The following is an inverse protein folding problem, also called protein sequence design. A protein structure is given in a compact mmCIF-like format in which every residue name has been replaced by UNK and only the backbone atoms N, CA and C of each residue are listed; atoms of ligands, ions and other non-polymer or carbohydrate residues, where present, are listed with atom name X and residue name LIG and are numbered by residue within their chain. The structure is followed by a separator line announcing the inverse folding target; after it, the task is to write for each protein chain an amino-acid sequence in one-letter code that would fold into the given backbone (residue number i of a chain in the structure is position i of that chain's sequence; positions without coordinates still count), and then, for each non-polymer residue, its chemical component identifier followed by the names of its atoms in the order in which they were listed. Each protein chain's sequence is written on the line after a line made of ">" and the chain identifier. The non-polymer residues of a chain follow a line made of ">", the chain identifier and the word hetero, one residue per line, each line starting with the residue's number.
data_IF_293454723091
#
_entry.id   IF_293454723091
#
_cell.length_a   1.000
_cell.length_b   1.000
_cell.length_c   1.000
_cell.angle_alpha   90.00
_cell.angle_beta   90.00
_cell.angle_gamma   90.00
#
_symmetry.space_group_name_H-M   'P 1'
#
loop_
_entity.id
_entity.type
_entity.pdbx_description
1 polymer ?
#
# COMPACT_ATOMS: atom_id res chain seq x y z
N UNK A 1 -57.18 -34.24 -51.81
CA UNK A 1 -57.51 -33.00 -51.07
C UNK A 1 -57.24 -32.86 -49.54
N UNK A 2 -55.83 -33.30 -49.33
CA UNK A 2 -54.62 -32.60 -49.18
C UNK A 2 -53.40 -33.47 -48.65
N UNK A 3 -52.25 -33.84 -49.73
CA UNK A 3 -51.46 -34.60 -49.03
C UNK A 3 -50.28 -33.38 -48.82
N UNK A 4 -50.36 -33.57 -48.09
CA UNK A 4 -49.28 -32.16 -47.52
C UNK A 4 -47.95 -33.26 -47.08
N UNK A 5 -46.65 -33.24 -48.13
CA UNK A 5 -45.33 -33.56 -47.93
C UNK A 5 -44.84 -33.50 -46.72
N UNK A 6 -44.25 -34.72 -46.05
CA UNK A 6 -44.05 -34.68 -44.90
C UNK A 6 -42.67 -33.79 -44.56
N UNK A 7 -42.20 -33.12 -44.36
CA UNK A 7 -41.06 -32.77 -44.32
C UNK A 7 -40.25 -32.89 -43.49
N UNK A 8 -39.33 -34.33 -43.91
CA UNK A 8 -38.05 -35.17 -43.17
C UNK A 8 -37.13 -33.78 -43.26
N UNK A 9 -37.38 -33.16 -41.46
CA UNK A 9 -36.02 -32.55 -41.18
C UNK A 9 -35.08 -33.73 -40.97
N UNK A 10 -34.20 -33.39 -41.90
CA UNK A 10 -32.89 -34.21 -41.73
C UNK A 10 -32.31 -33.54 -40.93
N UNK A 11 -31.97 -34.14 -39.53
CA UNK A 11 -31.06 -33.92 -38.68
C UNK A 11 -29.36 -33.55 -39.51
N UNK A 12 -28.85 -32.72 -39.38
CA UNK A 12 -27.91 -32.09 -39.79
C UNK A 12 -27.05 -33.00 -38.70
N UNK A 13 -26.54 -33.67 -39.20
CA UNK A 13 -25.26 -34.46 -38.29
C UNK A 13 -24.50 -33.67 -37.77
N UNK A 14 -24.59 -33.29 -36.68
CA UNK A 14 -23.41 -32.57 -35.91
C UNK A 14 -22.03 -33.23 -35.43
N UNK A 15 -21.43 -32.51 -36.62
CA UNK A 15 -19.44 -33.46 -36.30
C UNK A 15 -19.42 -32.98 -35.00
N UNK A 16 -18.93 -34.06 -34.13
CA UNK A 16 -17.85 -33.88 -33.22
C UNK A 16 -17.07 -32.73 -32.97
N UNK A 17 -16.87 -31.96 -32.10
CA UNK A 17 -15.84 -30.91 -31.75
C UNK A 17 -14.50 -32.17 -31.74
N UNK A 18 -13.10 -31.41 -32.36
CA UNK A 18 -12.03 -31.86 -32.28
C UNK A 18 -11.54 -32.14 -31.17
N UNK A 19 -10.33 -33.28 -31.05
CA UNK A 19 -9.87 -33.64 -29.63
C UNK A 19 -9.34 -32.62 -29.63
N UNK A 20 -8.79 -32.50 -27.93
CA UNK A 20 -7.78 -31.70 -27.46
C UNK A 20 -6.63 -31.54 -27.75
N UNK A 21 -5.92 -32.74 -28.21
CA UNK A 21 -4.34 -32.22 -28.82
C UNK A 21 -4.36 -31.44 -29.86
N UNK A 22 -5.12 -31.44 -30.77
CA UNK A 22 -5.54 -30.84 -32.11
C UNK A 22 -6.26 -29.44 -32.05
N UNK A 23 -7.37 -29.44 -31.47
CA UNK A 23 -8.32 -28.13 -31.45
C UNK A 23 -7.39 -27.04 -30.80
N UNK A 24 -8.01 -26.28 -31.95
CA UNK A 24 -7.77 -24.62 -32.07
C UNK A 24 -8.05 -23.72 -30.72
N UNK A 25 -9.07 -24.04 -30.19
CA UNK A 25 -9.29 -23.10 -28.86
C UNK A 25 -8.35 -23.68 -28.23
N UNK A 26 -8.20 -25.16 -27.56
CA UNK A 26 -7.03 -25.80 -26.99
C UNK A 26 -5.71 -24.94 -27.19
N UNK A 27 -5.16 -25.06 -28.50
CA UNK A 27 -4.20 -23.71 -28.66
C UNK A 27 -4.39 -22.04 -28.09
N UNK A 28 -5.28 -21.60 -28.38
CA UNK A 28 -5.42 -20.17 -28.31
C UNK A 28 -5.72 -20.05 -26.41
N UNK A 29 -6.13 -21.10 -25.90
CA UNK A 29 -5.55 -21.38 -24.20
C UNK A 29 -4.46 -21.58 -23.73
N UNK A 30 -3.85 -22.06 -24.44
CA UNK A 30 -2.17 -22.57 -23.86
C UNK A 30 -1.72 -21.01 -24.16
N UNK A 31 -1.76 -20.14 -25.31
CA UNK A 31 -1.17 -19.30 -25.10
C UNK A 31 -1.76 -18.19 -24.76
N UNK A 32 -2.81 -18.07 -24.01
CA UNK A 32 -3.10 -17.13 -23.29
C UNK A 32 -3.04 -17.63 -22.00
N UNK A 33 -2.29 -18.67 -21.23
CA UNK A 33 -2.01 -18.90 -19.93
C UNK A 33 -0.72 -18.54 -20.00
N UNK A 34 -0.06 -18.26 -20.97
CA UNK A 34 1.77 -18.10 -21.46
C UNK A 34 1.18 -16.58 -21.17
N UNK A 35 0.33 -15.67 -22.17
CA UNK A 35 0.65 -14.31 -22.16
C UNK A 35 0.10 -13.78 -20.50
N UNK A 36 -1.01 -14.59 -19.77
CA UNK A 36 -1.23 -13.42 -18.80
C UNK A 36 -0.52 -14.37 -17.86
N UNK A 37 0.12 -14.80 -17.50
CA UNK A 37 1.66 -15.12 -16.53
C UNK A 37 2.81 -14.17 -16.98
N UNK A 38 3.16 -14.02 -17.94
CA UNK A 38 3.78 -13.16 -18.31
C UNK A 38 3.68 -11.03 -18.18
N UNK A 39 2.06 -11.31 -17.87
CA UNK A 39 1.28 -10.26 -17.72
C UNK A 39 1.19 -9.82 -16.03
N UNK A 40 0.81 -10.84 -15.70
CA UNK A 40 1.25 -10.97 -14.17
C UNK A 40 2.31 -10.65 -13.87
N UNK A 41 3.62 -10.84 -14.16
CA UNK A 41 4.87 -10.99 -13.42
C UNK A 41 5.17 -9.00 -14.39
N UNK A 42 4.30 -8.54 -14.71
CA UNK A 42 4.87 -7.21 -14.96
C UNK A 42 4.79 -6.82 -16.74
N UNK A 43 5.29 -7.39 -17.40
CA UNK A 43 5.48 -7.78 -18.95
C UNK A 43 4.62 -7.86 -19.57
N UNK A 44 4.06 -6.90 -21.12
CA UNK A 44 3.57 -7.15 -22.13
C UNK A 44 4.07 -8.38 -23.18
N UNK A 45 3.64 -9.18 -23.04
CA UNK A 45 3.59 -10.02 -24.40
C UNK A 45 3.37 -9.76 -25.47
N UNK A 46 3.74 -8.70 -26.29
CA UNK A 46 2.93 -8.19 -27.37
C UNK A 46 3.06 -9.05 -28.94
N UNK A 47 4.39 -9.26 -28.96
CA UNK A 47 4.75 -10.36 -30.08
C UNK A 47 3.40 -11.60 -29.78
N UNK A 48 3.27 -11.98 -28.75
CA UNK A 48 2.61 -13.57 -28.83
C UNK A 48 1.30 -13.24 -29.02
N UNK A 49 0.95 -11.77 -28.36
CA UNK A 49 -0.33 -11.68 -28.95
C UNK A 49 -0.83 -11.01 -29.88
N UNK A 50 -0.01 -10.71 -30.69
CA UNK A 50 -0.35 -10.35 -32.12
C UNK A 50 0.15 -11.43 -32.90
N UNK A 51 1.23 -12.31 -32.48
CA UNK A 51 0.92 -13.59 -33.56
C UNK A 51 -0.27 -14.10 -33.15
N UNK A 52 -1.06 -14.05 -31.65
CA UNK A 52 -2.12 -14.99 -31.38
C UNK A 52 -3.19 -14.62 -32.29
N UNK A 53 -3.35 -13.14 -32.52
CA UNK A 53 -4.57 -12.45 -33.37
C UNK A 53 -4.05 -13.00 -34.71
N UNK A 54 -2.82 -12.88 -35.38
CA UNK A 54 -3.00 -12.95 -36.86
C UNK A 54 -2.86 -14.79 -36.89
N UNK A 55 -2.88 -15.80 -35.93
CA UNK A 55 -3.79 -16.75 -36.35
C UNK A 55 -4.46 -16.98 -36.52
N UNK A 56 -5.30 -16.59 -35.30
CA UNK A 56 -6.81 -16.45 -35.36
C UNK A 56 -7.18 -15.77 -36.66
N UNK A 57 -7.24 -15.02 -37.18
CA UNK A 57 -7.27 -14.17 -38.56
C UNK A 57 -7.65 -14.96 -39.83
N UNK A 58 -5.75 -15.81 -39.89
CA UNK A 58 -5.64 -16.96 -40.78
C UNK A 58 -6.83 -18.27 -40.84
N UNK A 59 -6.68 -18.17 -39.96
CA UNK A 59 -7.76 -19.87 -39.59
C UNK A 59 -9.26 -19.04 -39.69
N UNK A 60 -9.71 -17.91 -39.58
CA UNK A 60 -10.52 -17.41 -40.21
C UNK A 60 -11.07 -17.38 -41.32
N UNK A 61 -9.85 -16.75 -42.02
CA UNK A 61 -10.16 -17.02 -43.56
C UNK A 61 -10.04 -17.88 -44.15
N UNK A 62 -9.49 -19.06 -43.94
CA UNK A 62 -9.38 -20.32 -44.42
C UNK A 62 -10.78 -21.16 -43.83
N UNK A 63 -11.08 -20.91 -43.28
CA UNK A 63 -12.21 -21.73 -42.52
C UNK A 63 -13.93 -21.07 -43.05
N UNK A 64 -13.98 -19.95 -43.57
CA UNK A 64 -14.87 -19.18 -43.59
C UNK A 64 -14.89 -18.31 -44.91
N UNK A 65 -13.99 -17.69 -45.36
CA UNK A 65 -13.56 -17.17 -46.88
C UNK A 65 -12.96 -18.06 -47.88
N UNK A 66 -12.47 -18.91 -47.47
CA UNK A 66 -11.77 -19.76 -48.31
C UNK A 66 -12.39 -21.54 -48.62
N UNK A 67 -13.55 -21.40 -47.51
CA UNK A 67 -14.07 -22.83 -47.34
C UNK A 67 -13.23 -23.94 -47.35
N UNK A 68 -12.01 -23.82 -47.31
CA UNK A 68 -10.97 -24.86 -47.61
C UNK A 68 -11.55 -26.56 -46.43
N UNK A 69 -12.32 -27.48 -46.88
CA UNK A 69 -12.43 -28.74 -45.85
C UNK A 69 -11.32 -29.09 -45.68
N UNK A 70 -10.73 -28.95 -43.96
CA UNK A 70 -10.51 -29.60 -43.45
C UNK A 70 -10.67 -31.37 -43.86
N UNK A 71 -9.72 -32.47 -44.45
CA UNK A 71 -10.41 -33.42 -44.43
C UNK A 71 -10.96 -34.52 -43.30
N UNK A 72 -10.69 -34.08 -42.21
CA UNK A 72 -11.01 -34.62 -40.59
C UNK A 72 -12.53 -34.28 -39.97
N UNK A 73 -12.83 -35.29 -39.76
CA UNK A 73 -14.60 -34.86 -39.80
C UNK A 73 -15.08 -34.27 -38.58
N UNK A 74 -14.45 -32.88 -38.33
CA UNK A 74 -14.44 -32.48 -36.97
C UNK A 74 -15.18 -30.61 -37.16
N UNK A 75 -16.26 -30.69 -36.15
CA UNK A 75 -16.47 -29.03 -36.34
C UNK A 75 -15.58 -27.87 -36.03
N UNK A 76 -14.31 -27.29 -37.38
CA UNK A 76 -13.50 -26.50 -36.68
C UNK A 76 -14.55 -25.07 -36.63
N UNK A 77 -15.48 -25.36 -37.13
CA UNK A 77 -16.24 -23.31 -37.30
C UNK A 77 -16.33 -23.26 -35.79
N UNK A 78 -17.32 -23.67 -34.88
CA UNK A 78 -17.16 -24.19 -33.56
C UNK A 78 -16.30 -23.72 -33.02
N UNK A 79 -15.70 -24.64 -32.76
CA UNK A 79 -14.01 -24.30 -32.29
C UNK A 79 -13.35 -23.19 -32.36
N UNK A 80 -13.43 -22.79 -33.90
CA UNK A 80 -13.07 -21.46 -34.04
C UNK A 80 -13.63 -20.61 -33.08
N UNK A 81 -15.15 -20.28 -32.97
CA UNK A 81 -15.96 -19.22 -33.22
C UNK A 81 -15.80 -19.50 -31.06
N UNK A 82 -15.51 -20.42 -30.66
CA UNK A 82 -15.11 -20.96 -29.16
C UNK A 82 -13.86 -20.28 -28.85
N UNK A 83 -12.64 -20.42 -29.28
CA UNK A 83 -11.09 -19.45 -29.27
C UNK A 83 -11.50 -18.19 -29.58
N UNK A 84 -12.15 -17.95 -30.60
CA UNK A 84 -12.59 -16.03 -30.53
C UNK A 84 -12.74 -15.69 -29.60
N UNK A 85 -14.16 -16.12 -28.89
CA UNK A 85 -14.54 -15.96 -27.79
C UNK A 85 -13.95 -15.81 -26.30
N UNK A 86 -12.89 -16.57 -26.40
CA UNK A 86 -11.70 -16.88 -25.08
C UNK A 86 -10.94 -16.26 -25.59
N UNK A 87 -10.45 -15.60 -26.77
CA UNK A 87 -9.86 -14.43 -26.85
C UNK A 87 -10.23 -13.18 -26.84
N UNK A 88 -11.55 -12.61 -27.08
CA UNK A 88 -11.68 -11.59 -27.05
C UNK A 88 -12.16 -11.34 -25.26
N UNK A 89 -12.52 -12.26 -24.68
CA UNK A 89 -12.61 -12.43 -23.33
C UNK A 89 -11.85 -11.76 -22.43
N UNK A 90 -10.53 -12.40 -22.75
CA UNK A 90 -9.49 -12.63 -22.15
C UNK A 90 -8.44 -10.81 -22.78
N UNK A 91 -8.99 -10.34 -24.16
CA UNK A 91 -8.15 -9.16 -24.06
C UNK A 91 -9.13 -7.95 -23.45
N UNK A 92 -10.26 -8.57 -23.09
CA UNK A 92 -11.27 -7.19 -22.03
C UNK A 92 -10.85 -7.51 -20.89
N UNK A 93 -10.71 -8.44 -20.27
CA UNK A 93 -10.20 -9.09 -18.89
C UNK A 93 -8.40 -8.12 -19.03
N UNK A 94 -7.91 -8.62 -19.71
CA UNK A 94 -6.37 -7.56 -19.61
C UNK A 94 -6.19 -6.63 -19.85
N UNK A 95 -7.10 -5.55 -20.45
CA UNK A 95 -7.15 -4.35 -21.01
C UNK A 95 -8.08 -3.61 -19.30
N UNK A 96 -8.90 -4.24 -19.17
CA UNK A 96 -10.02 -3.55 -17.62
C UNK A 96 -8.89 -3.45 -16.51
N UNK A 97 -8.36 -5.12 -16.25
CA UNK A 97 -7.09 -5.18 -15.34
C UNK A 97 -5.66 -4.05 -15.48
N UNK A 98 -5.11 -4.17 -16.01
CA UNK A 98 -4.26 -3.17 -16.70
C UNK A 98 -4.48 -1.81 -15.99
N UNK A 99 -5.73 -1.33 -16.37
CA UNK A 99 -6.08 0.34 -15.66
C UNK A 99 -6.40 0.48 -14.14
N UNK A 100 -6.48 -0.46 -13.64
CA UNK A 100 -6.88 -1.30 -12.29
C UNK A 100 -5.31 -0.95 -11.87
N UNK A 101 -4.47 -1.87 -12.20
CA UNK A 101 -2.97 -2.01 -12.09
C UNK A 101 -2.38 -0.19 -11.88
N UNK A 102 -2.52 0.23 -13.08
CA UNK A 102 -1.95 1.43 -13.04
C UNK A 102 -2.44 2.56 -12.09
N UNK A 103 -3.59 2.25 -12.18
CA UNK A 103 -4.66 3.05 -10.76
C UNK A 103 -4.07 2.95 -9.52
N UNK A 104 -3.89 1.40 -9.43
CA UNK A 104 -3.19 1.02 -7.70
C UNK A 104 -1.98 1.33 -7.77
N UNK A 105 -1.04 1.34 -8.75
CA UNK A 105 0.12 1.76 -8.90
C UNK A 105 1.00 3.21 -8.69
N UNK A 106 -0.21 4.07 -9.27
CA UNK A 106 0.09 5.68 -9.24
C UNK A 106 -0.94 5.99 -7.48
N UNK A 107 -1.90 5.45 -7.15
CA UNK A 107 -1.80 4.95 -5.68
C UNK A 107 -0.63 5.01 -4.78
N UNK A 108 0.19 4.50 -4.60
CA UNK A 108 1.03 3.94 -4.39
C UNK A 108 2.41 5.05 -4.35
N UNK A 109 2.34 5.16 -5.38
CA UNK A 109 2.86 6.44 -6.10
C UNK A 109 2.70 7.93 -4.81
N UNK A 110 1.44 8.66 -4.91
CA UNK A 110 1.14 9.74 -4.43
C UNK A 110 1.09 8.87 -2.82
N UNK A 111 1.11 7.93 -2.11
CA UNK A 111 1.16 7.51 -0.99
C UNK A 111 2.46 7.93 -0.62
N UNK A 112 3.40 7.17 -1.53
CA UNK A 112 5.19 7.36 -0.98
C UNK A 112 5.34 8.77 -0.89
N UNK A 113 4.41 9.91 -2.09
CA UNK A 113 4.79 11.05 -2.06
C UNK A 113 4.19 12.33 -0.91
N UNK A 114 3.07 11.88 -0.39
CA UNK A 114 2.55 12.17 0.44
C UNK A 114 2.92 12.04 2.28
N UNK A 115 3.05 10.83 2.06
CA UNK A 115 3.59 10.15 3.45
C UNK A 115 4.82 10.72 3.46
N UNK A 116 5.89 11.28 2.70
CA UNK A 116 7.41 12.06 3.22
C UNK A 116 6.80 13.56 3.46
N UNK A 117 6.21 14.10 2.79
CA UNK A 117 6.07 15.64 2.86
C UNK A 117 5.15 15.46 4.41
N UNK A 118 4.14 15.14 4.54
CA UNK A 118 3.07 15.04 5.92
C UNK A 118 3.81 14.56 6.99
N UNK A 119 4.60 13.42 6.88
CA UNK A 119 5.53 13.21 8.45
C UNK A 119 6.37 14.15 8.51
N UNK A 120 7.45 14.92 7.74
CA UNK A 120 8.09 16.02 8.15
C UNK A 120 7.48 16.90 8.80
N UNK A 121 6.24 17.33 8.24
CA UNK A 121 5.36 18.38 8.87
C UNK A 121 5.53 17.98 9.70
N UNK A 122 4.34 16.97 10.08
CA UNK A 122 4.02 16.97 11.62
C UNK A 122 4.78 16.88 12.52
N UNK A 123 6.15 15.66 11.99
CA UNK A 123 6.91 15.59 13.34
C UNK A 123 7.29 17.38 13.42
N UNK A 124 7.96 18.21 12.63
CA UNK A 124 7.85 19.72 12.80
C UNK A 124 7.24 20.31 13.96
N UNK A 125 5.96 19.96 13.73
CA UNK A 125 5.05 21.25 14.29
C UNK A 125 5.07 20.48 16.09
N UNK A 126 5.28 19.14 15.86
CA UNK A 126 4.98 18.61 17.27
C UNK A 126 6.46 18.86 18.42
N UNK A 127 7.12 19.12 17.43
CA UNK A 127 8.73 19.19 18.23
C UNK A 127 9.04 20.67 18.54
N UNK A 128 8.43 21.56 18.21
CA UNK A 128 8.07 22.90 17.74
C UNK A 128 7.71 23.08 19.05
N UNK A 129 6.11 22.82 19.27
CA UNK A 129 5.00 22.97 20.34
C UNK A 129 5.74 22.18 21.42
N UNK A 130 6.60 21.13 21.64
CA UNK A 130 6.51 20.39 22.72
C UNK A 130 8.33 21.34 23.70
N UNK A 131 9.04 21.67 22.57
CA UNK A 131 10.04 22.45 22.77
C UNK A 131 9.61 23.96 23.53
N UNK A 132 8.76 24.66 23.19
CA UNK A 132 8.14 25.70 23.51
C UNK A 132 7.70 25.33 24.66
N UNK A 133 7.03 24.42 25.47
CA UNK A 133 6.11 24.07 26.48
C UNK A 133 7.31 23.90 27.38
N UNK A 134 7.97 22.66 27.31
CA UNK A 134 9.87 21.98 28.28
C UNK A 134 10.42 23.03 27.72
N UNK A 135 10.74 23.68 27.42
CA UNK A 135 11.55 24.78 27.06
C UNK A 135 11.16 26.26 28.11
N UNK A 136 10.31 26.33 28.00
CA UNK A 136 9.43 27.60 28.78
C UNK A 136 9.79 26.76 30.23
N UNK A 137 9.16 25.32 30.52
CA UNK A 137 9.55 25.23 31.89
C UNK A 137 10.77 24.51 32.38
N UNK A 138 11.76 24.54 31.87
CA UNK A 138 13.14 24.55 31.99
C UNK A 138 13.73 25.80 32.29
N UNK A 139 13.54 26.95 31.55
CA UNK A 139 13.72 28.27 31.50
C UNK A 139 13.28 28.94 33.09
N UNK A 140 11.63 28.41 33.29
CA UNK A 140 11.28 28.84 34.78
C UNK A 140 12.01 28.47 36.06
N UNK A 141 12.37 26.86 35.73
CA UNK A 141 13.20 26.11 37.00
C UNK A 141 14.82 26.49 36.75
N UNK A 142 15.21 26.98 36.12
CA UNK A 142 16.69 27.48 36.24
C UNK A 142 16.89 28.90 36.62
N UNK A 143 15.75 29.77 36.34
CA UNK A 143 15.89 30.77 37.15
C UNK A 143 15.93 30.36 38.78
N UNK A 144 15.19 29.99 39.41
CA UNK A 144 15.52 29.30 40.50
C UNK A 144 16.46 28.94 41.33
N UNK A 145 17.22 27.84 40.25
CA UNK A 145 18.54 26.93 40.46
C UNK A 145 19.38 28.12 40.16
N UNK A 146 19.71 29.36 39.21
CA UNK A 146 20.54 30.17 39.45
C UNK A 146 20.74 31.18 40.44
N UNK A 147 19.84 31.35 40.89
CA UNK A 147 19.95 32.10 42.37
C UNK A 147 19.16 34.07 41.62
N UNK A 148 18.78 33.57 40.81
CA UNK A 148 18.02 34.99 40.59
C UNK A 148 17.04 35.47 41.49
N UNK A 149 16.46 34.45 42.19
CA UNK A 149 16.09 34.40 43.40
C UNK A 149 16.57 34.40 44.53
N UNK A 150 16.66 35.71 45.18
CA UNK A 150 17.55 36.54 46.51
C UNK A 150 17.67 34.71 47.25
N UNK A 151 16.39 34.22 47.78
CA UNK A 151 16.04 33.36 48.78
C UNK A 151 14.75 32.38 48.42
N UNK A 152 15.47 31.25 47.21
CA UNK A 152 14.33 30.04 46.48
C UNK A 152 14.13 28.92 47.99
N UNK A 153 12.85 29.04 48.13
CA UNK A 153 12.55 27.91 49.06
C UNK A 153 12.71 26.73 48.78
N UNK A 154 13.40 25.10 49.87
CA UNK A 154 13.99 24.57 49.75
C UNK A 154 12.61 23.74 48.88
N UNK A 155 11.24 24.07 49.25
CA UNK A 155 10.70 23.03 47.90
C UNK A 155 10.37 23.59 46.51
N UNK A 156 10.67 24.86 46.33
CA UNK A 156 10.92 25.43 44.90
C UNK A 156 12.25 24.98 44.73
N UNK A 157 13.08 24.61 45.07
CA UNK A 157 14.63 24.09 44.25
C UNK A 157 14.60 22.54 43.99
N UNK A 158 13.86 22.01 45.21
CA UNK A 158 13.13 20.45 44.57
C UNK A 158 12.33 20.50 43.34
N UNK A 159 11.41 21.19 43.21
CA UNK A 159 10.60 21.16 42.05
C UNK A 159 11.55 21.40 40.72
N UNK A 160 11.98 22.85 40.73
CA UNK A 160 13.17 23.06 40.24
C UNK A 160 13.89 22.44 39.33
N UNK A 161 14.79 21.17 40.21
CA UNK A 161 15.44 20.07 39.78
C UNK A 161 13.96 18.83 39.28
N UNK A 162 13.43 18.71 39.94
CA UNK A 162 12.55 17.73 38.92
C UNK A 162 12.00 18.22 37.61
N UNK A 163 11.53 19.28 37.35
CA UNK A 163 10.97 19.67 36.19
C UNK A 163 12.39 19.38 35.42
N UNK A 164 13.23 20.43 35.24
CA UNK A 164 14.41 20.24 34.70
C UNK A 164 15.13 19.12 34.38
N UNK A 165 14.67 18.13 34.69
CA UNK A 165 15.32 16.31 35.12
C UNK A 165 13.81 16.00 33.77
N UNK A 166 12.93 15.99 34.56
CA UNK A 166 11.72 15.65 33.50
C UNK A 166 11.59 16.26 32.59
N UNK A 167 11.58 17.22 32.35
CA UNK A 167 11.38 18.02 30.64
C UNK A 167 12.28 17.54 29.87
N UNK A 168 13.82 17.43 30.89
CA UNK A 168 14.70 16.90 29.84
C UNK A 168 14.59 15.49 29.04
N UNK A 169 14.00 14.82 30.01
CA UNK A 169 13.33 13.07 29.90
C UNK A 169 12.43 13.42 28.70
N UNK A 170 11.77 14.05 28.53
CA UNK A 170 10.72 14.23 28.28
C UNK A 170 10.69 14.58 26.62
N UNK A 171 11.96 15.75 26.12
CA UNK A 171 12.38 16.12 25.24
C UNK A 171 12.92 15.07 24.34
N UNK A 172 13.86 14.41 25.23
CA UNK A 172 14.65 12.91 24.85
C UNK A 172 13.66 12.45 24.07
N UNK A 173 12.79 11.72 24.83
CA UNK A 173 11.98 11.25 24.48
C UNK A 173 11.06 10.79 23.36
N UNK A 174 10.32 12.20 23.19
CA UNK A 174 10.22 13.08 22.12
C UNK A 174 10.48 12.91 20.67
N UNK A 175 11.88 13.25 20.83
CA UNK A 175 12.87 13.27 19.85
C UNK A 175 13.19 12.21 19.40
N UNK A 176 13.42 10.90 20.25
CA UNK A 176 13.72 9.52 20.09
C UNK A 176 12.56 8.99 19.10
N UNK A 177 11.48 9.14 19.61
CA UNK A 177 9.81 8.82 19.13
C UNK A 177 10.06 9.19 17.35
N UNK A 178 9.89 10.75 17.37
CA UNK A 178 9.92 10.91 15.64
C UNK A 178 11.35 10.33 15.21
N UNK A 179 12.17 10.20 15.71
CA UNK A 179 13.76 10.19 15.10
C UNK A 179 13.37 8.32 14.27
N UNK A 180 12.39 7.60 14.98
CA UNK A 180 12.15 6.27 15.58
C UNK A 180 11.25 6.19 13.62
N UNK A 181 10.19 6.57 13.82
CA UNK A 181 9.45 6.72 12.88
C UNK A 181 10.05 7.35 11.51
N UNK A 182 10.60 8.76 11.78
CA UNK A 182 10.91 8.86 10.31
C UNK A 182 12.10 8.18 9.63
N UNK A 183 13.21 7.50 10.63
CA UNK A 183 13.96 6.24 10.16
C UNK A 183 12.78 5.18 9.65
N UNK A 184 12.57 4.57 9.86
CA UNK A 184 11.45 3.86 9.37
C UNK A 184 10.29 3.77 8.18
N UNK A 185 9.56 4.98 8.46
CA UNK A 185 8.92 5.74 6.96
C UNK A 185 10.14 5.90 5.95
N UNK A 186 11.36 6.22 6.04
CA UNK A 186 11.78 6.73 4.90
C UNK A 186 12.72 5.34 4.27
N UNK A 187 12.97 4.52 5.37
CA UNK A 187 13.25 3.29 4.94
C UNK A 187 11.88 1.91 4.09
N UNK A 188 10.50 2.50 4.35
CA UNK A 188 9.30 1.73 3.67
C UNK A 188 9.36 2.57 2.83
N UNK A 189 9.28 3.96 2.33
CA UNK A 189 8.75 4.62 1.46
C UNK A 189 10.14 4.40 0.00
N UNK A 190 11.55 4.23 0.67
CA UNK A 190 12.22 3.77 -0.30
C UNK A 190 12.07 2.27 -1.02
N UNK A 191 11.66 1.66 0.02
CA UNK A 191 11.76 0.28 -0.47
C UNK A 191 10.44 -0.14 -1.21
N UNK A 192 9.22 0.35 -0.90
CA UNK A 192 7.72 0.70 -1.75
C UNK A 192 8.01 1.14 -2.68
N UNK A 193 9.02 2.89 -2.83
CA UNK A 193 9.66 2.97 -4.13
C UNK A 193 9.95 2.33 -5.00
N UNK A 194 10.79 1.72 -4.87
CA UNK A 194 11.78 0.27 -5.15
C UNK A 194 11.21 -0.54 -6.10
N UNK A 195 10.22 -1.39 -5.11
CA UNK A 195 8.99 -2.11 -6.06
C UNK A 195 7.93 -1.56 -6.91
N UNK A 196 8.01 -0.33 -7.15
CA UNK A 196 7.18 0.08 -8.09
C UNK A 196 7.77 0.85 -9.26
N UNK A 197 9.35 0.97 -8.85
CA UNK A 197 9.82 1.56 -10.28
C UNK A 197 10.01 0.23 -10.97
N UNK A 198 10.30 0.24 -12.58
CA UNK A 198 10.10 -0.64 -13.71
C UNK A 198 8.49 -1.51 -13.81
N UNK A 199 9.27 -3.42 -14.01
CA UNK A 199 8.39 -3.64 -14.59
C UNK A 199 7.53 -4.45 -13.27
N UNK A 200 6.38 -4.01 -12.73
CA UNK A 200 5.45 -4.11 -11.17
C UNK A 200 5.22 -5.40 -11.43
N UNK A 201 5.47 -6.60 -10.69
CA UNK A 201 4.94 -7.88 -10.54
C UNK A 201 3.29 -7.58 -9.73
N UNK A 202 1.85 -8.24 -10.13
CA UNK A 202 0.71 -7.94 -9.40
C UNK A 202 0.79 -8.21 -8.10
N UNK A 203 1.02 -9.49 -7.83
CA UNK A 203 1.16 -10.14 -6.70
C UNK A 203 1.88 -8.89 -5.76
N UNK A 204 3.37 -7.99 -5.97
CA UNK A 204 3.73 -7.57 -5.36
C UNK A 204 3.38 -6.34 -4.80
N UNK A 205 2.29 -5.51 -5.79
CA UNK A 205 1.49 -4.65 -6.03
C UNK A 205 0.82 -4.95 -4.79
N UNK A 206 0.41 -5.81 -5.00
CA UNK A 206 -1.13 -6.08 -3.34
C UNK A 206 -0.53 -6.67 -2.43
N UNK A 207 0.61 -6.79 -1.86
CA UNK A 207 1.88 -7.30 -1.17
C UNK A 207 1.94 -6.28 -0.31
N UNK A 208 1.89 -4.63 -1.11
CA UNK A 208 2.44 -3.76 -0.12
C UNK A 208 1.86 -3.65 0.89
N UNK A 209 0.44 -3.25 1.31
CA UNK A 209 -0.46 -2.89 2.48
C UNK A 209 0.17 -4.12 3.84
N UNK A 210 0.49 -5.38 3.63
CA UNK A 210 0.36 -6.38 4.35
C UNK A 210 2.69 -6.40 5.09
N UNK A 211 3.19 -5.94 4.00
CA UNK A 211 4.88 -5.57 4.17
C UNK A 211 4.71 -4.14 5.11
N UNK A 212 3.50 -3.12 4.44
CA UNK A 212 3.33 -1.71 5.69
C UNK A 212 2.88 -2.23 7.02
N UNK A 213 1.80 -3.22 7.16
CA UNK A 213 1.14 -3.52 8.36
C UNK A 213 2.60 -4.23 9.14
N UNK A 214 3.36 -5.35 8.55
CA UNK A 214 4.15 -5.76 9.30
C UNK A 214 5.47 -5.56 9.46
N UNK A 215 6.30 -4.06 9.09
CA UNK A 215 7.27 -3.75 9.45
C UNK A 215 6.80 -1.96 9.72
N UNK A 216 5.85 -1.38 9.33
CA UNK A 216 5.10 -0.51 10.09
C UNK A 216 5.18 -0.52 11.76
N UNK A 217 3.84 -1.40 11.87
CA UNK A 217 3.46 -1.14 12.97
C UNK A 217 4.21 -1.67 13.77
N UNK A 218 5.57 -2.01 14.28
CA UNK A 218 5.62 -2.41 15.44
C UNK A 218 6.76 -0.79 15.95
N UNK A 219 7.30 -0.32 14.90
CA UNK A 219 7.92 0.56 15.02
C UNK A 219 6.91 1.95 15.61
N UNK A 220 5.67 2.45 14.52
CA UNK A 220 4.46 3.39 15.09
C UNK A 220 4.75 2.80 16.81
N UNK A 221 3.92 1.39 17.25
CA UNK A 221 3.51 1.71 18.15
C UNK A 221 4.94 1.87 19.49
N UNK A 222 5.92 1.37 19.25
CA UNK A 222 7.34 1.87 19.97
C UNK A 222 7.45 3.83 20.19
N UNK A 223 7.38 4.34 18.57
CA UNK A 223 7.32 5.52 18.65
C UNK A 223 6.39 6.06 19.04
N UNK A 224 5.45 5.88 19.03
CA UNK A 224 3.92 6.49 19.77
C UNK A 224 4.17 6.15 21.48
N UNK A 225 4.33 4.98 22.23
CA UNK A 225 4.79 5.03 23.66
C UNK A 225 5.91 5.99 23.87
N UNK A 226 6.85 6.50 23.17
CA UNK A 226 7.61 7.15 23.18
C UNK A 226 7.32 8.57 23.28
N UNK A 227 6.29 8.93 22.41
CA UNK A 227 5.64 10.46 22.39
C UNK A 227 4.83 10.23 23.29
N UNK A 228 3.66 9.48 23.31
CA UNK A 228 2.65 10.03 24.53
C UNK A 228 3.47 9.40 26.05
N UNK A 229 4.47 8.73 26.04
CA UNK A 229 5.11 8.85 27.06
C UNK A 229 5.89 10.03 27.84
N UNK A 230 6.45 10.85 26.69
CA UNK A 230 7.33 12.36 27.16
C UNK A 230 5.89 12.88 27.57
N UNK A 231 4.97 13.37 26.96
CA UNK A 231 3.44 13.88 27.50
C UNK A 231 3.50 13.62 28.70
N UNK A 232 3.23 12.31 29.05
CA UNK A 232 2.90 11.49 30.14
C UNK A 232 3.66 11.81 31.43
N UNK A 233 5.31 11.59 31.66
CA UNK A 233 6.04 12.18 32.02
C UNK A 233 6.55 13.78 32.44
N UNK A 234 6.15 14.42 31.39
CA UNK A 234 5.78 15.75 31.42
C UNK A 234 4.46 16.26 32.70
N UNK A 235 3.45 15.77 32.05
CA UNK A 235 1.98 15.97 32.95
C UNK A 235 2.65 15.20 34.23
N UNK A 236 2.68 14.21 34.74
CA UNK A 236 2.77 13.42 36.00
C UNK A 236 3.57 14.70 36.82
N UNK A 237 4.84 14.66 36.20
CA UNK A 237 5.94 15.13 37.23
C UNK A 237 5.74 17.09 37.24
N UNK A 238 4.66 17.56 36.43
CA UNK A 238 4.65 19.21 36.28
C UNK A 238 3.24 18.57 37.78
N UNK A 239 2.21 18.27 37.61
CA UNK A 239 1.13 17.42 38.68
C UNK A 239 1.88 17.11 39.94
N UNK A 240 2.74 16.40 40.22
CA UNK A 240 3.18 16.22 41.39
C UNK A 240 4.10 17.11 41.84
N UNK A 241 4.95 18.22 40.91
CA UNK A 241 5.52 19.39 41.61
C UNK A 241 4.54 20.65 41.96
N UNK A 242 3.51 20.60 41.30
CA UNK A 242 2.38 21.52 41.79
C UNK A 242 1.69 21.34 43.14
N UNK A 243 1.59 19.54 43.06
CA UNK A 243 1.39 19.64 45.12
C UNK A 243 2.49 19.43 45.70
N UNK A 244 3.49 18.94 45.67
CA UNK A 244 4.87 20.12 46.40
C UNK A 244 4.71 21.14 46.68
N UNK A 245 4.31 22.05 45.60
CA UNK A 245 4.25 23.67 46.19
C UNK A 245 2.77 23.66 46.90
N UNK A 246 2.06 22.70 46.42
CA UNK A 246 0.80 23.18 47.70
C UNK A 246 0.58 22.90 48.96
N UNK A 247 1.59 21.70 48.91
CA UNK A 247 1.57 21.24 50.61
C UNK A 247 2.92 21.54 51.17
N UNK A 248 3.64 21.92 50.65
CA UNK A 248 4.91 22.22 51.34
C UNK A 248 4.46 23.46 52.30
N UNK A 249 4.90 23.32 53.61
CA UNK A 249 4.62 25.11 54.18
C UNK A 249 5.77 26.21 53.63
N UNK A 250 5.24 26.88 52.81
CA UNK A 250 5.47 27.81 52.46
C UNK A 250 6.11 28.88 53.42
N UNK A 251 6.94 29.74 53.05
CA UNK A 251 7.92 31.06 54.01
C UNK A 251 6.67 31.46 54.38
N UNK A 252 6.15 31.28 55.37
CA UNK A 252 5.16 32.17 56.36
C UNK A 252 5.36 33.46 55.66
N UNK A 253 4.34 34.39 55.13
CA UNK A 253 4.46 35.81 55.22
C UNK A 253 4.10 36.17 56.37
N UNK A 254 5.32 36.49 57.05
CA UNK A 254 5.15 36.97 58.58
C UNK A 254 5.86 38.14 57.96
N UNK A 255 5.39 39.64 58.32
CA UNK A 255 5.81 40.63 58.16
C UNK A 255 6.92 40.89 58.68
#
# INVERSE_FOLDING_TARGET
>A
MSDEPEVTTLHAQQLPLPPKEISFQNHVERQWEKIIRFWKNGWADESSLSNLESLIEFERAKLFDRNEPDPRPFDWKSDWIEAKMIHDFNVDVVKNRKQHVDDVKKMWFEWTERSFTYFSDVSLEALKSMVLIDGAAIIAALTVLSGQIAQPWPAAVLVSKLTVFTSVTSLLMMGAGHSVLFLRMSDLVSQVRSILIGNTKHHKLYAIPRYLKRYADPATKLANTLIFGSIAVFGISAFLSALILLFAPGPSALP
#
